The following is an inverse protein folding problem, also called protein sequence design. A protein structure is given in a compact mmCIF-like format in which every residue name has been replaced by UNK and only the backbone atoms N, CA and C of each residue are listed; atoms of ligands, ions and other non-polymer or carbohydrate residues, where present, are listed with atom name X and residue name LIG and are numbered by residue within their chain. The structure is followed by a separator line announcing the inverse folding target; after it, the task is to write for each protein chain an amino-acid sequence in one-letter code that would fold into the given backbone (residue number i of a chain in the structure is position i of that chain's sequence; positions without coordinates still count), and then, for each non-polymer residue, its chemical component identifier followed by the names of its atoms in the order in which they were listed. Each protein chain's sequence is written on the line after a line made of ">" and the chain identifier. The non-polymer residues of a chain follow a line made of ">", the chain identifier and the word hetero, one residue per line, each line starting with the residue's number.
data_IF_756471233673
#
_entry.id   IF_756471233673
#
_cell.length_a   1.000
_cell.length_b   1.000
_cell.length_c   1.000
_cell.angle_alpha   90.00
_cell.angle_beta   90.00
_cell.angle_gamma   90.00
#
_symmetry.space_group_name_H-M   'P 1'
#
loop_
_entity.id
_entity.type
_entity.pdbx_description
1 polymer ?
#
# COMPACT_ATOMS: atom_id res chain seq x y z
N UNK A 1 3.04 -9.08 12.75
CA UNK A 1 1.64 -9.55 12.69
C UNK A 1 0.55 -8.71 11.97
N UNK A 2 0.95 -7.72 12.14
CA UNK A 2 0.14 -6.56 11.08
C UNK A 2 0.33 -6.46 9.54
N UNK A 3 1.63 -6.67 8.92
CA UNK A 3 1.87 -7.40 7.55
C UNK A 3 1.33 -7.84 7.03
N UNK A 4 1.11 -9.58 7.67
CA UNK A 4 0.23 -10.38 7.45
C UNK A 4 -1.26 -10.76 7.50
N UNK A 5 -2.09 -9.89 8.30
CA UNK A 5 -3.14 -9.41 8.71
C UNK A 5 -3.49 -8.55 7.44
N UNK A 6 -3.03 -7.87 6.65
CA UNK A 6 -2.97 -6.85 5.74
C UNK A 6 -2.77 -7.29 4.23
N UNK A 7 -2.10 -7.96 4.16
CA UNK A 7 -1.04 -7.91 2.54
C UNK A 7 -1.39 -9.20 2.51
N UNK A 8 -1.27 -10.46 3.40
CA UNK A 8 -1.85 -11.81 3.02
C UNK A 8 -2.76 -12.45 3.42
N UNK A 9 -3.69 -11.40 3.17
CA UNK A 9 -5.20 -12.60 3.34
C UNK A 9 -5.50 -12.00 2.18
N UNK A 10 -6.86 -13.40 1.96
CA UNK A 10 -7.84 -13.47 0.47
C UNK A 10 -8.66 -12.42 0.70
N UNK A 11 -8.51 -11.81 -1.03
CA UNK A 11 -8.96 -10.39 -0.71
C UNK A 11 -10.59 -10.96 -1.00
N UNK A 12 -11.36 -10.68 -0.70
CA UNK A 12 -13.25 -11.37 -0.81
C UNK A 12 -13.26 -10.32 -2.06
N UNK A 13 -14.19 -10.67 -2.61
CA UNK A 13 -15.31 -10.11 -4.28
C UNK A 13 -16.20 -8.89 -3.83
N UNK A 14 -16.12 -8.26 -5.05
CA UNK A 14 -16.97 -6.74 -4.39
C UNK A 14 -16.70 -5.64 -3.51
N UNK A 15 -17.49 -5.06 -2.66
CA UNK A 15 -17.03 -4.35 -1.90
C UNK A 15 -16.29 -4.32 -1.10
N UNK A 16 -15.99 -5.41 -0.27
CA UNK A 16 -15.28 -5.80 0.47
C UNK A 16 -14.23 -5.86 -0.06
N UNK A 17 -13.99 -6.61 -0.88
CA UNK A 17 -12.73 -6.59 -1.57
C UNK A 17 -12.25 -4.98 -1.86
N UNK A 18 -12.78 -4.25 -2.30
CA UNK A 18 -12.41 -2.55 -2.99
C UNK A 18 -11.61 -2.15 -1.53
N UNK A 19 -12.66 -2.41 -0.23
CA UNK A 19 -12.36 -1.92 1.29
C UNK A 19 -10.86 -2.88 1.73
N UNK A 20 -10.45 -3.87 1.62
CA UNK A 20 -9.35 -4.33 1.64
C UNK A 20 -8.17 -3.97 0.93
N UNK A 21 -8.43 -3.95 -0.33
CA UNK A 21 -7.70 -2.83 -1.38
C UNK A 21 -7.03 -1.45 -0.77
N UNK A 22 -8.27 -0.48 -0.45
CA UNK A 22 -7.87 0.79 0.22
C UNK A 22 -7.10 0.45 1.36
N UNK A 23 -7.49 -0.30 2.72
CA UNK A 23 -6.92 -1.00 3.61
C UNK A 23 -5.30 -1.11 3.35
N UNK A 24 -4.99 -1.72 2.50
CA UNK A 24 -3.53 -2.20 2.08
C UNK A 24 -3.12 -0.97 1.74
N UNK A 25 -3.78 -0.35 0.69
CA UNK A 25 -3.00 1.11 0.03
C UNK A 25 -2.37 2.19 1.33
N UNK A 26 -3.42 1.97 2.45
CA UNK A 26 -3.03 3.17 3.07
C UNK A 26 -1.88 2.71 4.25
N UNK A 27 -1.89 1.52 4.19
CA UNK A 27 -0.76 0.70 5.17
C UNK A 27 0.41 0.76 4.66
N UNK A 28 0.34 0.90 3.26
CA UNK A 28 1.79 1.24 2.99
C UNK A 28 1.97 2.54 2.65
N UNK A 29 1.54 3.08 2.61
CA UNK A 29 1.46 4.90 2.73
C UNK A 29 1.71 5.22 4.10
N UNK A 30 1.40 4.82 5.22
CA UNK A 30 1.91 4.90 6.52
C UNK A 30 2.80 4.16 6.98
N UNK A 31 3.27 3.11 6.06
CA UNK A 31 4.91 2.47 6.63
C UNK A 31 6.07 3.72 5.55
N UNK A 32 5.56 4.08 4.67
CA UNK A 32 6.37 4.86 4.23
C UNK A 32 6.69 5.93 4.35
N UNK A 33 5.54 6.92 4.96
CA UNK A 33 5.76 7.76 5.85
C UNK A 33 6.40 7.66 7.08
N UNK A 34 5.96 6.19 8.06
CA UNK A 34 7.19 6.14 9.00
C UNK A 34 8.46 5.73 8.75
N UNK A 35 8.81 5.40 7.38
CA UNK A 35 9.76 4.52 6.98
C UNK A 35 10.62 6.63 6.76
N UNK A 36 10.12 7.18 6.24
CA UNK A 36 10.43 8.90 5.86
C UNK A 36 10.79 9.77 7.13
N UNK A 37 9.83 9.36 8.62
CA UNK A 37 9.88 10.13 9.86
C UNK A 37 11.18 10.01 10.29
N UNK A 38 11.65 10.99 10.81
CA UNK A 38 12.53 11.37 11.97
C UNK A 38 12.46 11.13 13.38
N UNK A 39 11.12 10.57 13.65
CA UNK A 39 9.95 10.21 15.16
C UNK A 39 10.85 8.39 15.51
N UNK A 40 11.19 8.01 14.23
CA UNK A 40 11.23 6.68 14.51
C UNK A 40 12.48 6.01 14.33
N UNK A 41 12.41 5.16 15.11
CA UNK A 41 14.05 4.65 15.26
C UNK A 41 14.75 4.18 13.99
N UNK A 42 16.11 4.14 13.43
CA UNK A 42 16.68 3.92 12.47
C UNK A 42 16.42 2.26 11.97
N UNK A 43 16.39 1.93 13.30
CA UNK A 43 16.19 0.27 12.96
C UNK A 43 14.68 -0.23 12.25
N UNK A 44 13.72 0.46 13.20
CA UNK A 44 12.44 0.55 12.60
C UNK A 44 12.02 1.05 11.18
N UNK A 45 12.41 2.23 11.31
CA UNK A 45 12.48 2.29 9.69
C UNK A 45 13.17 1.67 8.75
N UNK A 46 14.36 0.81 8.59
CA UNK A 46 14.94 -0.47 8.11
C UNK A 46 14.04 -1.67 8.01
N UNK A 47 13.57 -1.58 9.11
CA UNK A 47 12.43 -2.71 9.11
C UNK A 47 11.19 -2.93 8.45
N UNK A 48 11.03 -1.79 8.21
CA UNK A 48 9.04 -1.21 7.14
C UNK A 48 9.94 -0.97 5.96
N UNK A 49 11.27 -0.35 6.03
CA UNK A 49 11.38 -0.79 4.33
C UNK A 49 11.96 -1.81 3.72
N UNK A 50 12.32 -2.81 4.52
CA UNK A 50 11.97 -4.43 4.42
C UNK A 50 10.91 -4.96 3.85
N UNK A 51 9.97 -4.07 4.42
CA UNK A 51 8.94 -5.22 4.24
C UNK A 51 7.64 -4.76 3.08
N UNK A 52 8.21 -3.20 3.04
CA UNK A 52 8.05 -2.45 1.72
C UNK A 52 8.18 -3.30 0.63
N UNK A 53 9.56 -3.09 0.32
CA UNK A 53 10.56 -3.99 -0.84
C UNK A 53 10.22 -5.52 -0.53
N UNK A 54 9.52 -6.07 0.10
CA UNK A 54 9.33 -7.42 0.48
C UNK A 54 7.97 -7.85 -0.44
N UNK A 55 6.81 -6.44 0.00
CA UNK A 55 5.59 -6.38 -1.03
C UNK A 55 5.26 -6.51 -2.12
N UNK A 56 6.71 -5.07 -2.59
CA UNK A 56 6.44 -4.63 -4.17
C UNK A 56 6.85 -6.23 -4.77
N UNK A 57 7.76 -6.51 -4.26
CA UNK A 57 8.33 -7.86 -4.98
C UNK A 57 7.53 -8.91 -5.04
N UNK A 58 6.45 -9.45 -3.89
CA UNK A 58 5.85 -10.50 -4.01
C UNK A 58 4.67 -10.07 -4.96
N UNK A 59 4.14 -9.20 -5.09
CA UNK A 59 2.98 -8.37 -5.70
C UNK A 59 3.39 -8.32 -7.40
N UNK A 60 5.02 -7.66 -7.71
CA UNK A 60 5.14 -7.93 -9.18
C UNK A 60 5.11 -9.74 -9.54
N UNK A 61 5.70 -10.42 -8.81
CA UNK A 61 5.64 -12.02 -9.16
C UNK A 61 4.46 -12.48 -9.39
N UNK A 62 3.49 -12.04 -8.42
CA UNK A 62 1.87 -12.39 -8.87
C UNK A 62 1.44 -12.24 -9.33
N UNK A 63 1.73 -10.52 -10.37
CA UNK A 63 1.02 -10.14 -11.26
C UNK A 63 1.38 -10.86 -12.72
N UNK A 64 2.93 -11.23 -12.90
CA UNK A 64 3.08 -11.81 -14.12
C UNK A 64 2.78 -13.20 -13.78
N UNK A 65 2.47 -14.16 -13.21
CA UNK A 65 1.84 -15.28 -12.88
C UNK A 65 0.79 -15.67 -13.71
N UNK A 66 -0.47 -14.67 -13.74
CA UNK A 66 -1.51 -13.82 -14.01
C UNK A 66 -2.93 -15.03 -13.12
N UNK A 67 -1.85 -14.75 -11.76
CA UNK A 67 -3.09 -15.28 -10.81
C UNK A 67 -3.93 -13.91 -10.05
N UNK A 68 -5.44 -14.81 -10.19
CA UNK A 68 -6.44 -14.35 -9.93
C UNK A 68 -7.11 -13.00 -10.94
N UNK A 69 -8.25 -12.68 -10.20
CA UNK A 69 -9.13 -11.92 -11.23
C UNK A 69 -8.61 -10.44 -11.62
N UNK A 70 -9.14 -10.24 -13.17
CA UNK A 70 -8.25 -8.88 -13.83
C UNK A 70 -8.44 -7.63 -12.65
N UNK A 71 -9.13 -7.10 -12.05
CA UNK A 71 -9.24 -6.40 -11.10
C UNK A 71 -8.31 -6.61 -9.85
N UNK A 72 -7.59 -7.88 -9.28
CA UNK A 72 -6.91 -7.61 -8.21
C UNK A 72 -5.76 -7.90 -9.01
N UNK A 73 -5.25 -8.36 -10.01
CA UNK A 73 -4.06 -8.15 -10.42
C UNK A 73 -3.79 -7.04 -10.58
N UNK A 74 -4.81 -6.06 -11.15
CA UNK A 74 -3.76 -4.61 -11.44
C UNK A 74 -3.62 -4.03 -9.95
N UNK A 75 -4.45 -4.06 -9.25
CA UNK A 75 -4.73 -3.16 -8.05
C UNK A 75 -3.02 -3.91 -7.59
N UNK A 76 -2.61 -5.08 -7.03
CA UNK A 76 -1.60 -5.51 -6.76
C UNK A 76 -0.32 -4.85 -7.80
N UNK A 77 -0.32 -4.99 -8.86
CA UNK A 77 0.41 -3.76 -9.88
C UNK A 77 0.23 -2.57 -9.40
N UNK A 78 -0.51 -1.63 -9.31
CA UNK A 78 -0.35 -0.81 -8.97
C UNK A 78 0.48 -0.58 -7.81
N UNK A 79 -0.26 -0.97 -6.96
CA UNK A 79 0.38 -0.91 -5.75
C UNK A 79 1.75 -1.20 -5.49
N UNK A 80 2.73 -2.29 -6.32
CA UNK A 80 3.88 -2.49 -6.64
C UNK A 80 4.62 -1.37 -7.00
N UNK A 81 4.10 -0.92 -8.18
CA UNK A 81 4.80 0.40 -8.74
C UNK A 81 4.79 1.51 -7.77
N UNK A 82 3.90 1.85 -6.89
CA UNK A 82 3.77 2.73 -5.90
C UNK A 82 4.63 2.38 -4.88
N UNK A 83 4.88 1.57 -4.37
CA UNK A 83 6.47 1.09 -3.20
C UNK A 83 7.13 1.60 -3.69
N UNK A 84 7.64 0.58 -5.23
CA UNK A 84 9.13 1.11 -5.98
C UNK A 84 9.49 2.56 -6.29
N UNK A 85 8.37 3.12 -6.45
CA UNK A 85 8.37 4.32 -6.90
C UNK A 85 9.33 5.30 -5.52
N UNK A 86 8.74 4.74 -4.19
CA UNK A 86 8.69 5.58 -3.01
C UNK A 86 10.41 4.89 -2.53
N UNK A 87 10.66 3.46 -2.95
CA UNK A 87 11.92 3.22 -2.47
C UNK A 87 13.40 3.62 -3.25
N UNK A 88 12.62 3.79 -4.45
CA UNK A 88 13.59 4.90 -5.28
C UNK A 88 13.66 6.03 -4.90
N UNK A 89 12.88 7.09 -4.97
CA UNK A 89 12.70 8.81 -4.96
C UNK A 89 12.84 8.98 -3.06
N UNK A 90 12.37 7.94 -2.07
CA UNK A 90 12.07 8.72 -1.43
C UNK A 90 10.61 9.14 -1.22
N UNK A 91 9.91 9.59 -2.05
CA UNK A 91 8.54 10.02 -2.03
C UNK A 91 7.45 9.28 -2.60
N UNK A 92 6.33 9.20 -1.64
CA UNK A 92 5.07 8.92 -2.20
C UNK A 92 4.69 9.42 -3.69
N UNK A 93 4.15 8.68 -4.49
CA UNK A 93 3.39 9.26 -5.39
C UNK A 93 2.41 10.11 -5.09
N UNK A 94 2.31 11.21 -5.86
CA UNK A 94 1.14 12.15 -5.73
C UNK A 94 -0.09 12.30 -6.30
N UNK A 95 -0.36 10.76 -7.11
CA UNK A 95 -1.57 10.51 -7.97
C UNK A 95 -2.13 10.16 -6.65
N UNK A 96 -2.26 10.16 -5.09
CA UNK A 96 -3.60 9.84 -4.35
C UNK A 96 -3.45 11.54 -3.72
N UNK A 97 -4.44 12.25 -3.94
CA UNK A 97 -4.88 13.35 -2.92
C UNK A 97 -5.93 12.96 -2.25
N UNK A 98 -5.98 13.28 -1.41
CA UNK A 98 -7.13 12.99 -0.15
C UNK A 98 -7.84 14.34 -0.40
N UNK A 99 -9.63 14.37 -0.68
CA UNK A 99 -10.90 14.88 -1.39
C UNK A 99 -10.33 15.93 0.64
N UNK A 100 -10.37 17.12 0.16
CA UNK A 100 -10.91 17.36 1.90
C UNK A 100 -12.30 17.27 1.90
N UNK A 101 -12.55 17.20 3.31
CA UNK A 101 -14.08 17.04 3.58
C UNK A 101 -14.57 18.60 3.08
N UNK A 102 -16.00 18.75 2.43
CA UNK A 102 -16.90 19.90 2.69
C UNK A 102 -17.25 20.19 3.73
N UNK A 103 -16.72 21.69 4.23
CA UNK A 103 -17.73 22.59 5.50
C UNK A 103 -19.03 22.09 5.84
N UNK A 104 -18.73 21.17 6.40
CA UNK A 104 -20.31 21.01 7.23
C UNK A 104 -20.94 22.03 7.03
N UNK A 105 -22.37 21.35 6.49
CA UNK A 105 -23.48 22.03 5.96
C UNK A 105 -23.88 22.86 7.53
N UNK A 106 -24.57 24.28 7.72
CA UNK A 106 -24.72 24.84 9.12
C UNK A 106 -25.82 24.14 8.97
N UNK A 107 -26.19 23.20 10.31
CA UNK A 107 -27.15 22.89 10.81
C UNK A 107 -28.39 23.85 11.12
#
# INVERSE_FOLDING_TARGET
>A
QTYQQVFEQKIASGMAGKISQRVQLLTAKQFADLVASSEVAPEVQAQLRYYLAKLAKSYQQESMLGSASVGNSAFKQYLSEQISHFLESGEWPANFKVLPMPPGSPI
#
